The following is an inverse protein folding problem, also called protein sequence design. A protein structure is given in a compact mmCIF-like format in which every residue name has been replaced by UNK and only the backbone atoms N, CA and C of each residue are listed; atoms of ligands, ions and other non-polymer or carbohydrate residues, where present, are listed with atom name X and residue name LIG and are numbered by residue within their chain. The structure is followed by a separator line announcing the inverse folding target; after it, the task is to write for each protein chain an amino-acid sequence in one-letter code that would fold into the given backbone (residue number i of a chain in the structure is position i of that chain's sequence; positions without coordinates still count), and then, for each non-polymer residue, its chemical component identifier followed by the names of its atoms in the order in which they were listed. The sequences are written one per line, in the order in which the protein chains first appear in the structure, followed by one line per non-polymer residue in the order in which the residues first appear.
data_IF_717456302517
#
_entry.id   IF_717456302517
#
_cell.length_a   1.000
_cell.length_b   1.000
_cell.length_c   1.000
_cell.angle_alpha   90.00
_cell.angle_beta   90.00
_cell.angle_gamma   90.00
#
_symmetry.space_group_name_H-M   'P 1'
#
loop_
_entity.id
_entity.type
_entity.pdbx_description
1 polymer ?
#
# COMPACT_ATOMS: atom_id res chain seq x y z
N UNK A 1 2.87 -0.56 -8.74
CA UNK A 1 4.11 -1.63 -8.20
C UNK A 1 5.30 -0.76 -7.27
N UNK A 2 5.72 -1.48 -6.18
CA UNK A 2 6.52 -0.49 -4.79
C UNK A 2 7.80 -1.72 -5.26
N UNK A 3 9.06 -0.70 -4.84
CA UNK A 3 10.35 -1.48 -4.32
C UNK A 3 9.60 -2.29 -2.98
N UNK A 4 10.11 -3.44 -2.94
CA UNK A 4 9.17 -4.22 -1.24
C UNK A 4 10.41 -4.67 -0.63
N UNK A 5 9.90 -4.90 0.95
CA UNK A 5 10.51 -5.89 1.43
C UNK A 5 10.15 -7.03 2.00
N UNK A 6 10.54 -8.00 2.47
CA UNK A 6 10.19 -9.25 2.95
C UNK A 6 9.11 -9.16 3.76
N UNK A 7 7.95 -10.08 4.09
CA UNK A 7 6.62 -9.72 5.07
C UNK A 7 7.20 -10.07 6.43
N UNK A 8 8.35 -11.07 5.86
CA UNK A 8 8.37 -12.18 7.50
C UNK A 8 9.67 -10.89 8.21
N UNK A 9 9.73 -10.14 7.64
CA UNK A 9 10.62 -9.25 8.82
C UNK A 9 9.99 -8.37 9.63
N UNK A 10 8.44 -8.09 9.65
CA UNK A 10 7.28 -7.78 10.23
C UNK A 10 6.40 -8.30 9.79
N UNK A 11 5.21 -8.94 10.47
CA UNK A 11 4.29 -9.24 10.40
C UNK A 11 2.91 -8.29 10.60
N UNK A 12 3.34 -7.47 10.94
CA UNK A 12 2.33 -6.27 10.88
C UNK A 12 0.82 -6.79 11.56
N UNK A 13 1.46 -7.72 12.94
CA UNK A 13 -0.24 -8.10 13.20
C UNK A 13 -0.98 -7.13 13.91
N UNK A 14 -2.34 -6.98 13.52
CA UNK A 14 -3.00 -6.05 14.08
C UNK A 14 -3.19 -4.78 13.24
N UNK A 15 -2.09 -4.12 12.16
CA UNK A 15 -1.43 -3.48 11.50
C UNK A 15 -1.96 -4.08 9.82
N UNK A 16 -1.37 -2.95 9.09
CA UNK A 16 -1.85 -2.94 7.58
C UNK A 16 0.18 -3.11 6.57
N UNK A 17 -0.09 -3.41 5.48
CA UNK A 17 0.87 -3.26 4.64
C UNK A 17 0.07 -1.97 3.74
N UNK A 18 -0.91 -2.13 3.10
CA UNK A 18 -1.54 -1.41 2.16
C UNK A 18 -2.31 -0.43 1.90
N UNK A 19 -2.61 0.53 2.42
CA UNK A 19 -3.68 2.00 1.92
C UNK A 19 -4.13 2.23 1.05
N UNK A 20 -5.30 2.76 0.78
CA UNK A 20 -6.27 3.26 -0.11
C UNK A 20 -6.31 4.79 0.54
N UNK A 21 -6.24 5.61 0.14
CA UNK A 21 -6.31 6.91 0.97
C UNK A 21 -6.62 7.96 0.10
N UNK A 22 -7.49 8.59 0.34
CA UNK A 22 -8.02 9.73 -0.38
C UNK A 22 -7.79 11.44 0.24
N UNK A 23 -7.45 12.31 -0.77
CA UNK A 23 -6.84 13.43 -0.33
C UNK A 23 -8.67 14.17 0.01
N UNK A 24 -8.23 14.93 1.52
CA UNK A 24 -9.16 16.03 2.44
C UNK A 24 -8.56 16.96 2.80
N UNK A 25 -9.35 18.29 3.02
CA UNK A 25 -8.73 19.35 3.38
C UNK A 25 -7.14 19.15 4.61
N UNK A 26 -7.65 17.92 5.14
CA UNK A 26 -6.53 17.87 6.41
C UNK A 26 -5.69 17.11 5.82
N UNK A 27 -5.50 16.34 4.45
CA UNK A 27 -4.49 16.03 3.87
C UNK A 27 -5.18 14.41 3.54
N UNK A 28 -4.32 13.35 3.76
CA UNK A 28 -4.49 11.82 3.32
C UNK A 28 -5.20 11.20 4.57
N UNK A 29 -6.63 10.90 4.46
CA UNK A 29 -7.42 9.95 4.99
C UNK A 29 -7.48 8.30 4.67
N UNK A 30 -7.33 7.25 5.31
CA UNK A 30 -7.46 5.96 4.63
C UNK A 30 -8.76 5.85 4.83
N UNK A 31 -8.78 5.13 3.19
CA UNK A 31 -10.70 4.52 2.85
C UNK A 31 -10.75 2.98 3.17
N UNK A 32 -9.66 1.84 2.20
CA UNK A 32 -9.67 1.23 2.73
C UNK A 32 -8.56 0.20 2.91
N UNK A 33 -7.91 -1.06 3.57
CA UNK A 33 -6.74 -1.67 3.60
C UNK A 33 -6.83 -2.57 3.30
N UNK A 34 -5.46 -3.64 3.41
CA UNK A 34 -5.20 -4.77 2.89
C UNK A 34 -5.99 -5.82 4.36
N UNK A 35 -6.72 -5.31 5.41
CA UNK A 35 -7.44 -6.17 6.09
C UNK A 35 -8.78 -6.14 5.46
N UNK A 36 -8.96 -5.42 4.58
CA UNK A 36 -10.34 -5.64 3.75
C UNK A 36 -10.60 -7.21 2.62
N UNK A 37 -12.05 -8.16 3.14
CA UNK A 37 -12.39 -9.07 2.69
C UNK A 37 -12.23 -9.36 0.95
N UNK A 38 -11.48 -8.09 -0.04
CA UNK A 38 -11.88 -8.13 -1.12
C UNK A 38 -10.70 -7.22 -1.58
N UNK A 39 -10.45 -6.46 -1.41
CA UNK A 39 -9.63 -5.35 -1.74
C UNK A 39 -9.34 -4.08 -1.31
N UNK A 40 -8.10 -3.12 -0.92
CA UNK A 40 -6.72 -3.71 -1.56
C UNK A 40 -6.09 -4.98 -1.76
N UNK A 41 -5.43 -5.35 -2.78
CA UNK A 41 -4.45 -6.32 -2.49
C UNK A 41 -3.17 -6.25 -2.50
N UNK A 42 -2.34 -6.87 -1.45
CA UNK A 42 -1.14 -7.19 -1.27
C UNK A 42 -0.46 -8.40 -1.69
N UNK A 43 0.40 -8.20 -2.78
CA UNK A 43 1.28 -9.03 -3.42
C UNK A 43 2.74 -8.94 -3.86
N UNK A 44 3.38 -9.80 -2.66
CA UNK A 44 4.95 -9.79 -2.46
C UNK A 44 5.27 -10.77 -3.74
N UNK A 45 6.30 -10.37 -4.23
CA UNK A 45 7.41 -10.98 -5.22
C UNK A 45 8.72 -11.08 -4.85
N UNK A 46 9.54 -12.44 -4.97
CA UNK A 46 10.72 -12.23 -5.14
C UNK A 46 11.45 -11.89 -6.57
N UNK A 47 12.05 -10.79 -6.42
CA UNK A 47 12.89 -10.70 -8.52
C UNK A 47 14.10 -11.04 -8.30
N UNK A 48 15.10 -10.64 -6.98
CA UNK A 48 16.35 -10.95 -7.03
C UNK A 48 16.93 -11.65 -5.64
N UNK A 49 17.71 -12.20 -4.99
CA UNK A 49 18.42 -12.73 -3.61
C UNK A 49 18.16 -11.76 -2.81
N UNK A 50 17.96 -10.19 -2.58
CA UNK A 50 18.15 -9.34 -2.10
C UNK A 50 17.28 -8.27 -2.59
N UNK A 51 16.22 -8.34 -3.51
CA UNK A 51 15.31 -7.28 -3.51
C UNK A 51 14.03 -8.06 -4.03
N UNK A 52 12.77 -7.44 -3.99
CA UNK A 52 11.09 -7.43 -4.14
C UNK A 52 10.47 -6.78 -5.10
N UNK A 53 9.44 -7.03 -4.99
CA UNK A 53 8.55 -6.11 -5.46
C UNK A 53 7.40 -6.19 -4.82
N UNK A 54 6.49 -5.11 -4.59
CA UNK A 54 5.11 -5.28 -4.20
C UNK A 54 4.09 -4.81 -5.52
N UNK A 55 3.31 -6.00 -5.60
CA UNK A 55 2.04 -5.59 -6.59
C UNK A 55 0.77 -5.39 -5.86
N UNK A 56 0.36 -3.95 -5.52
CA UNK A 56 -1.23 -3.51 -4.99
C UNK A 56 -1.49 -3.14 -5.57
N UNK A 57 -3.05 -3.43 -5.80
CA UNK A 57 -4.36 -3.47 -6.48
C UNK A 57 -5.25 -2.73 -5.32
N UNK A 58 -6.02 -2.24 -6.23
CA UNK A 58 -7.63 -1.46 -5.63
C UNK A 58 -8.42 -1.84 -6.66
N UNK A 59 -9.53 -2.64 -6.69
CA UNK A 59 -10.44 -2.56 -7.58
C UNK A 59 -11.85 -1.48 -6.79
N UNK A 60 -11.75 -0.57 -7.22
CA UNK A 60 -12.65 0.68 -6.91
C UNK A 60 -13.69 0.09 -6.75
N UNK A 61 -14.87 0.08 -5.50
CA UNK A 61 -16.21 0.12 -5.00
C UNK A 61 -16.67 0.91 -6.02
N UNK A 62 -18.45 0.97 -6.54
CA UNK A 62 -19.22 1.46 -7.43
C UNK A 62 -19.58 2.35 -6.24
N UNK A 63 -19.58 3.07 -5.11
CA UNK A 63 -20.23 3.69 -4.58
C UNK A 63 -18.98 4.64 -3.97
N UNK A 64 -17.55 4.32 -4.56
CA UNK A 64 -16.57 5.39 -4.31
C UNK A 64 -16.82 6.44 -4.50
N UNK A 65 -16.17 7.78 -4.27
CA UNK A 65 -16.88 8.93 -4.28
C UNK A 65 -15.49 9.74 -4.92
N UNK A 66 -15.87 10.23 -6.02
CA UNK A 66 -15.13 10.85 -7.19
C UNK A 66 -13.78 12.09 -6.35
N UNK A 67 -12.68 12.42 -6.45
CA UNK A 67 -11.53 13.28 -5.70
C UNK A 67 -9.81 12.38 -6.29
N UNK A 68 -9.37 12.53 -5.42
CA UNK A 68 -7.97 12.32 -5.90
C UNK A 68 -7.37 11.28 -4.66
N UNK A 69 -7.06 10.23 -4.86
CA UNK A 69 -6.59 8.78 -4.22
C UNK A 69 -5.22 8.61 -4.49
N UNK A 70 -4.68 8.23 -3.50
CA UNK A 70 -3.12 7.33 -3.57
C UNK A 70 -3.51 6.19 -3.10
N UNK A 71 -2.21 5.34 -3.44
CA UNK A 71 -1.75 3.80 -2.46
C UNK A 71 -0.47 4.08 -1.75
N UNK A 72 -0.73 3.81 -0.41
CA UNK A 72 0.39 4.16 0.42
C UNK A 72 0.82 2.09 0.65
N UNK A 73 2.01 2.15 0.78
CA UNK A 73 2.59 0.68 1.38
C UNK A 73 3.61 1.60 2.50
N UNK A 74 3.37 0.73 3.66
CA UNK A 74 4.44 0.52 4.62
C UNK A 74 4.95 -0.89 5.02
N UNK A 75 6.35 -1.07 5.13
CA UNK A 75 7.38 -1.99 5.11
C UNK A 75 8.47 -1.87 5.96
N UNK A 76 9.03 -2.94 6.02
CA UNK A 76 9.82 -3.39 7.24
C UNK A 76 11.32 -4.03 6.39
N UNK A 77 12.27 -3.10 5.92
CA UNK A 77 13.23 -3.32 5.39
C UNK A 77 14.44 -3.97 6.43
N UNK A 78 15.27 -5.29 6.35
CA UNK A 78 16.38 -5.48 6.80
C UNK A 78 17.77 -5.46 6.20
N UNK A 79 18.41 -4.47 6.63
CA UNK A 79 19.40 -3.59 6.06
C UNK A 79 20.67 -4.44 6.15
N UNK A 80 21.60 -3.69 5.26
CA UNK A 80 23.05 -4.78 5.51
C UNK A 80 23.65 -5.01 7.16
N UNK A 81 23.53 -3.81 7.78
CA UNK A 81 23.62 -4.59 9.28
C UNK A 81 22.66 -5.57 10.29
N UNK A 82 21.84 -5.85 9.30
CA UNK A 82 20.96 -7.21 10.10
C UNK A 82 19.55 -6.18 11.02
N UNK A 83 19.91 -4.79 11.09
CA UNK A 83 18.66 -4.06 11.95
C UNK A 83 17.69 -4.07 10.56
N UNK A 84 16.27 -3.76 10.92
CA UNK A 84 14.90 -3.80 10.53
C UNK A 84 14.44 -2.45 10.68
N UNK A 85 14.03 -1.74 9.50
CA UNK A 85 14.16 -0.50 9.59
C UNK A 85 12.47 -0.48 8.77
N UNK A 86 11.65 0.15 9.56
CA UNK A 86 10.31 0.37 9.18
C UNK A 86 10.78 1.57 8.03
N UNK A 87 9.85 1.66 7.09
CA UNK A 87 9.70 2.56 5.56
C UNK A 87 8.42 2.53 5.06
N UNK A 88 7.72 3.71 4.29
CA UNK A 88 6.52 3.91 3.55
C UNK A 88 7.34 4.44 2.64
N UNK A 89 6.25 4.14 1.22
CA UNK A 89 6.32 4.50 0.01
C UNK A 89 4.52 5.10 -0.38
N UNK A 90 4.55 6.02 -1.16
CA UNK A 90 3.47 6.61 -2.17
C UNK A 90 3.43 6.14 -3.22
N UNK A 91 1.99 5.78 -4.12
CA UNK A 91 2.06 6.65 -5.56
C UNK A 91 2.13 8.00 -6.03
N UNK A 92 2.15 8.60 -6.77
CA UNK A 92 1.73 9.60 -7.11
C UNK A 92 0.36 9.17 -6.81
N UNK A 93 -0.33 10.48 -6.47
CA UNK A 93 -2.01 10.34 -6.68
C UNK A 93 -2.59 10.29 -8.10
N UNK A 94 -3.85 9.67 -8.41
CA UNK A 94 -4.85 9.78 -9.64
C UNK A 94 -6.33 10.41 -9.18
N UNK A 95 -6.78 10.55 -9.96
CA UNK A 95 -8.29 11.36 -9.89
C UNK A 95 -9.29 9.76 -10.00
N UNK A 96 -10.21 9.75 -9.37
CA UNK A 96 -11.24 9.26 -9.65
C UNK A 96 -12.58 9.97 -10.06
N UNK A 97 -12.86 10.12 -11.23
CA UNK A 97 -14.20 11.01 -12.11
C UNK A 97 -15.61 10.03 -11.41
N UNK A 98 -16.47 11.25 -11.33
CA UNK A 98 -17.81 10.47 -11.84
C UNK A 98 -17.98 9.61 -12.42
N UNK A 99 -19.18 8.96 -11.87
CA UNK A 99 -19.58 7.64 -13.24
C UNK A 99 -20.33 8.30 -14.33
N UNK A 100 -19.85 7.89 -15.63
CA UNK A 100 -20.84 9.04 -16.83
C UNK A 100 -21.90 8.02 -16.46
#
# INVERSE_FOLDING_TARGET
MFAGAHPNNDLRRGGTYLRVQRETDSGWSTVADDGDLVDPTFRWHRTRRRASVITATWTVPADTPPGRYRLRYDGDARESDGAIRAFSGTTEPFELLAPR
#
